data_IF_867145004754
#
_entry.id   IF_867145004754
#
_cell.length_a   1.000
_cell.length_b   1.000
_cell.length_c   1.000
_cell.angle_alpha   90.00
_cell.angle_beta   90.00
_cell.angle_gamma   90.00
#
_symmetry.space_group_name_H-M   'P 1'
#
loop_
_entity.id
_entity.type
_entity.pdbx_description
1 polymer ?
#
# COMPACT_ATOMS: atom_id res chain seq x y z
N UNK A 1 14.02 48.87 -20.69
CA UNK A 1 12.80 48.28 -19.67
C UNK A 1 13.62 46.85 -19.37
N UNK A 2 14.24 46.64 -18.02
CA UNK A 2 14.51 45.31 -17.58
C UNK A 2 13.26 45.28 -17.18
N UNK A 3 12.77 43.46 -17.64
CA UNK A 3 11.68 43.27 -16.55
C UNK A 3 12.60 41.92 -15.98
N UNK A 4 13.02 42.21 -14.39
CA UNK A 4 12.93 41.70 -13.23
C UNK A 4 12.06 40.26 -12.97
N UNK A 5 12.70 38.99 -13.71
CA UNK A 5 12.06 37.71 -13.49
C UNK A 5 12.87 37.45 -11.94
N UNK A 6 12.27 38.37 -10.61
CA UNK A 6 12.93 37.51 -9.51
C UNK A 6 11.36 36.56 -8.71
N UNK A 7 11.98 35.39 -8.67
CA UNK A 7 11.98 34.59 -7.25
C UNK A 7 10.29 34.02 -7.87
N UNK A 8 10.40 32.71 -8.68
CA UNK A 8 9.19 31.79 -8.45
C UNK A 8 10.40 30.07 -8.70
N UNK A 9 11.22 30.27 -8.34
CA UNK A 9 12.11 28.73 -7.37
C UNK A 9 10.79 28.01 -6.73
N UNK A 10 9.73 28.04 -7.28
CA UNK A 10 9.18 26.80 -6.42
C UNK A 10 9.95 26.13 -5.87
N UNK A 11 10.72 26.43 -4.45
CA UNK A 11 11.48 24.93 -3.73
C UNK A 11 10.00 23.72 -3.97
N UNK A 12 10.24 23.31 -5.03
CA UNK A 12 9.37 21.71 -4.61
C UNK A 12 9.77 21.30 -3.05
N UNK A 13 8.89 21.04 -2.69
CA UNK A 13 9.35 20.41 -1.19
C UNK A 13 10.05 18.84 -1.65
N UNK A 14 11.53 18.99 -1.05
CA UNK A 14 12.16 17.81 -1.34
C UNK A 14 11.46 16.95 -1.37
N UNK A 15 11.26 15.80 -2.53
CA UNK A 15 10.15 15.05 -2.36
C UNK A 15 10.92 13.76 -1.21
N UNK A 16 10.73 13.58 -0.01
CA UNK A 16 11.02 12.60 0.77
C UNK A 16 10.27 11.54 0.73
N UNK A 17 10.85 11.22 0.33
CA UNK A 17 10.11 9.20 -0.35
C UNK A 17 9.86 8.84 1.29
N UNK A 18 9.72 7.62 0.66
CA UNK A 18 8.98 7.15 2.01
C UNK A 18 9.75 5.52 2.15
N UNK A 19 9.64 5.17 3.36
CA UNK A 19 10.47 3.70 4.00
C UNK A 19 9.33 2.68 4.34
N UNK A 20 8.28 3.44 4.66
CA UNK A 20 7.20 2.31 4.82
C UNK A 20 5.71 2.94 3.57
N UNK A 21 5.03 1.86 3.39
CA UNK A 21 4.08 1.94 2.28
C UNK A 21 2.93 0.76 3.18
N UNK A 22 1.71 2.01 3.55
CA UNK A 22 0.13 0.77 3.85
C UNK A 22 -0.83 1.48 3.76
N UNK A 23 -1.60 0.35 3.22
CA UNK A 23 -2.65 0.21 2.41
C UNK A 23 -3.60 -0.33 3.70
N UNK A 24 -4.80 0.67 4.06
CA UNK A 24 -5.66 0.71 4.64
C UNK A 24 -7.10 0.40 4.03
N UNK A 25 -7.70 -1.03 4.50
CA UNK A 25 -9.38 -1.24 3.67
C UNK A 25 -10.27 -0.72 4.17
N UNK A 26 -11.34 -0.34 3.43
CA UNK A 26 -12.56 -0.36 4.19
C UNK A 26 -13.52 -0.30 3.56
N UNK A 27 -15.29 0.23 3.86
CA UNK A 27 -16.10 -0.16 3.26
C UNK A 27 -16.59 -1.76 3.45
N UNK A 28 -16.02 -2.39 4.45
CA UNK A 28 -17.74 -3.36 5.33
C UNK A 28 -17.66 -2.32 6.82
N UNK A 29 -18.78 -3.13 7.24
CA UNK A 29 -18.76 -2.51 8.46
C UNK A 29 -19.60 -3.64 9.51
N UNK A 30 -19.52 -5.12 8.85
CA UNK A 30 -19.79 -6.19 9.31
C UNK A 30 -19.13 -7.31 8.55
N UNK A 31 -18.33 -8.20 9.01
CA UNK A 31 -18.39 -9.94 8.44
C UNK A 31 -17.24 -10.45 8.74
N UNK A 32 -16.57 -11.39 7.66
CA UNK A 32 -15.55 -12.27 7.81
C UNK A 32 -14.19 -11.62 7.79
N UNK A 33 -14.08 -10.17 8.04
CA UNK A 33 -12.53 -9.52 7.69
C UNK A 33 -12.27 -9.47 6.54
N UNK A 34 -11.79 -8.26 5.97
CA UNK A 34 -11.15 -7.81 4.44
C UNK A 34 -9.88 -9.00 4.12
N UNK A 35 -9.73 -8.70 2.67
CA UNK A 35 -8.94 -9.65 2.38
C UNK A 35 -8.24 -8.92 0.80
N UNK A 36 -6.95 -9.37 0.14
CA UNK A 36 -6.05 -8.62 -0.65
C UNK A 36 -5.42 -9.67 -1.01
N UNK A 37 -5.14 -10.39 -2.00
CA UNK A 37 -4.25 -11.53 -3.19
C UNK A 37 -2.84 -10.88 -3.27
N UNK A 38 -2.59 -9.60 -3.85
CA UNK A 38 -1.99 -9.23 -4.46
C UNK A 38 -1.50 -7.48 -4.58
N UNK A 39 -0.65 -6.66 -3.91
CA UNK A 39 -0.45 -5.63 -3.74
C UNK A 39 1.14 -5.19 -4.79
N UNK A 40 0.95 -4.36 -5.96
CA UNK A 40 2.39 -4.04 -6.18
C UNK A 40 2.34 -1.95 -6.39
N UNK A 41 3.05 -1.87 -5.41
CA UNK A 41 3.53 -0.75 -5.87
C UNK A 41 4.41 0.00 -6.97
N UNK A 42 3.95 1.24 -7.23
CA UNK A 42 4.42 1.82 -8.66
C UNK A 42 5.70 3.42 -8.27
N UNK A 43 6.82 3.09 -8.98
CA UNK A 43 7.32 5.02 -9.35
C UNK A 43 6.95 4.72 -10.87
N UNK A 44 6.49 5.58 -11.33
CA UNK A 44 5.97 5.98 -12.74
C UNK A 44 5.47 4.12 -12.61
N UNK A 45 5.81 3.59 -14.21
CA UNK A 45 4.96 2.01 -14.61
C UNK A 45 6.42 1.34 -13.98
N UNK A 46 7.57 1.85 -12.71
CA UNK A 46 8.45 0.66 -12.37
C UNK A 46 7.82 -0.04 -10.88
N UNK A 47 7.75 -0.94 -10.83
CA UNK A 47 7.40 -1.64 -9.90
C UNK A 47 8.53 -1.80 -8.22
N UNK A 48 8.54 -1.34 -7.20
CA UNK A 48 8.88 -0.94 -6.23
C UNK A 48 9.65 -1.94 -5.44
N UNK A 49 8.97 -3.30 -5.81
CA UNK A 49 9.33 -4.60 -5.17
C UNK A 49 9.48 -5.39 -6.31
N UNK A 50 11.10 -5.30 -6.85
CA UNK A 50 11.94 -5.96 -7.37
C UNK A 50 11.58 -7.53 -6.78
N UNK A 51 11.55 -8.17 -6.12
CA UNK A 51 11.48 -9.52 -6.08
C UNK A 51 10.53 -9.86 -5.09
N UNK A 52 10.06 -10.58 -5.28
CA UNK A 52 8.79 -11.38 -4.77
C UNK A 52 9.43 -11.72 -3.09
N UNK A 53 8.32 -11.48 -2.15
CA UNK A 53 8.67 -12.20 -0.82
C UNK A 53 8.33 -13.42 -0.68
N UNK A 54 9.00 -13.87 0.08
CA UNK A 54 8.94 -15.28 0.47
C UNK A 54 9.12 -15.69 1.97
N UNK A 55 8.66 -14.42 2.62
CA UNK A 55 8.70 -14.50 4.22
C UNK A 55 8.02 -13.27 4.38
N UNK A 56 7.46 -13.04 5.86
CA UNK A 56 7.53 -11.30 6.61
C UNK A 56 8.88 -10.86 6.78
N UNK A 57 9.56 -11.24 6.55
CA UNK A 57 11.09 -10.57 6.82
C UNK A 57 12.09 -11.04 5.78
N UNK A 58 11.61 -11.57 4.29
CA UNK A 58 12.37 -12.18 3.36
C UNK A 58 11.60 -11.58 2.19
N UNK A 59 12.87 -11.30 1.46
CA UNK A 59 13.95 -10.83 1.15
C UNK A 59 13.99 -9.56 2.20
N UNK A 60 15.35 -9.90 2.78
CA UNK A 60 16.16 -8.44 3.04
C UNK A 60 16.27 -7.25 1.99
N UNK A 61 15.51 -6.22 2.53
CA UNK A 61 15.66 -5.58 3.40
C UNK A 61 13.95 -5.48 4.04
N UNK A 62 12.63 -6.33 3.12
CA UNK A 62 11.51 -6.01 3.31
C UNK A 62 11.31 -6.45 4.55
N UNK A 63 10.22 -5.97 4.81
CA UNK A 63 9.21 -6.46 6.08
C UNK A 63 7.53 -6.13 5.94
N UNK A 64 6.76 -7.27 5.90
CA UNK A 64 5.62 -7.28 5.96
C UNK A 64 4.69 -7.60 6.71
N UNK A 65 4.10 -6.32 7.03
CA UNK A 65 3.09 -6.75 8.82
C UNK A 65 1.67 -6.65 8.14
N UNK A 66 0.75 -6.85 9.09
CA UNK A 66 -0.46 -6.31 9.40
C UNK A 66 -1.21 -6.06 10.46
N UNK A 67 -2.48 -4.82 10.92
CA UNK A 67 -2.89 -5.06 11.87
C UNK A 67 -3.33 -6.50 12.72
N UNK A 68 -3.65 -7.21 11.80
CA UNK A 68 -4.16 -8.61 12.47
C UNK A 68 -4.32 -9.35 11.40
N UNK A 69 -4.34 -10.93 11.30
CA UNK A 69 -4.40 -11.82 10.01
C UNK A 69 -5.59 -13.09 11.22
N UNK A 70 -6.45 -13.14 10.02
CA UNK A 70 -7.62 -14.07 10.39
C UNK A 70 -7.11 -15.42 9.62
N UNK A 71 -6.17 -15.03 8.17
CA UNK A 71 -5.64 -16.09 7.35
C UNK A 71 -4.34 -15.89 6.47
N UNK A 72 -4.28 -16.37 6.16
CA UNK A 72 -2.74 -16.26 4.87
C UNK A 72 -1.74 -15.29 6.10
N UNK A 73 -0.69 -14.90 5.20
CA UNK A 73 0.40 -14.23 5.55
C UNK A 73 0.59 -12.83 5.21
N UNK A 74 1.05 -11.56 5.95
CA UNK A 74 1.55 -10.80 5.35
C UNK A 74 2.09 -10.06 3.98
N UNK A 75 3.11 -11.16 4.36
CA UNK A 75 3.78 -11.16 2.75
C UNK A 75 3.17 -11.82 1.43
N UNK A 76 2.47 -12.86 1.53
CA UNK A 76 1.62 -13.14 0.69
C UNK A 76 0.57 -12.24 -0.48
N UNK A 77 0.84 -10.56 0.01
CA UNK A 77 0.33 -9.68 -0.67
C UNK A 77 1.49 -9.11 -1.42
N UNK A 78 2.67 -9.77 -1.28
CA UNK A 78 3.83 -9.10 -1.86
C UNK A 78 4.63 -10.29 -2.89
N UNK A 79 4.48 -11.37 -2.88
CA UNK A 79 4.63 -12.53 -2.94
C UNK A 79 4.91 -13.01 -4.89
N UNK A 80 4.20 -12.04 -5.59
CA UNK A 80 4.06 -11.90 -7.03
C UNK A 80 3.06 -12.68 -7.82
N UNK A 81 2.70 -13.95 -6.71
CA UNK A 81 1.83 -14.48 -7.69
C UNK A 81 0.10 -14.80 -7.75
N UNK A 82 -0.33 -13.52 -6.86
CA UNK A 82 -1.81 -13.32 -6.58
C UNK A 82 -3.27 -14.28 -6.59
N UNK A 83 -2.35 -15.47 -6.04
CA UNK A 83 -2.76 -16.84 -5.40
C UNK A 83 -3.48 -17.54 -4.20
N UNK A 84 -2.29 -16.88 -3.61
CA UNK A 84 -2.38 -17.19 -2.06
C UNK A 84 -2.45 -15.32 -1.58
N UNK A 85 -3.23 -14.68 -0.44
CA UNK A 85 -3.62 -13.62 0.20
C UNK A 85 -3.04 -13.79 1.59
N UNK A 86 -3.45 -12.16 2.05
CA UNK A 86 -3.64 -12.22 3.35
C UNK A 86 -5.26 -11.58 3.35
N UNK A 87 -5.85 -12.03 5.02
CA UNK A 87 -7.14 -11.60 5.28
C UNK A 87 -6.91 -11.45 6.67
N UNK A 88 -7.66 -10.23 6.91
CA UNK A 88 -7.46 -9.54 8.24
C UNK A 88 -8.33 -10.58 9.12
N UNK A 89 -8.36 -10.37 10.88
CA UNK A 89 -9.17 -11.13 11.84
C UNK A 89 -10.83 -10.32 11.12
N UNK A 90 -12.01 -10.73 11.99
CA UNK A 90 -13.06 -10.33 11.64
C UNK A 90 -13.02 -8.65 11.82
N UNK A 91 -14.34 -8.30 11.27
CA UNK A 91 -14.04 -6.83 11.33
C UNK A 91 -14.69 -6.01 12.35
N UNK A 92 -15.10 -6.90 13.61
CA UNK A 92 -16.05 -6.77 14.52
C UNK A 92 -15.17 -5.97 15.53
N UNK A 93 -13.80 -5.94 15.15
CA UNK A 93 -13.26 -5.25 16.25
C UNK A 93 -11.49 -4.30 15.60
N UNK A 94 -11.86 -4.02 14.00
CA UNK A 94 -10.80 -3.36 13.21
C UNK A 94 -11.69 -3.05 12.03
N UNK A 95 -12.19 -1.76 12.25
CA UNK A 95 -13.08 -1.65 10.41
C UNK A 95 -12.16 -1.63 9.75
N UNK A 96 -11.12 -0.90 9.88
CA UNK A 96 -10.17 -0.51 9.03
C UNK A 96 -8.65 -1.47 9.33
N UNK A 97 -8.87 -2.43 9.04
CA UNK A 97 -7.58 -3.48 8.99
C UNK A 97 -6.60 -2.91 7.74
N UNK A 98 -5.03 -3.17 8.28
CA UNK A 98 -4.50 -3.06 7.09
C UNK A 98 -2.97 -3.66 6.92
N UNK A 99 -2.11 -3.88 5.96
CA UNK A 99 -1.26 -4.61 5.18
C UNK A 99 0.06 -3.42 5.15
N UNK A 100 1.23 -3.62 5.50
CA UNK A 100 2.20 -2.94 5.30
C UNK A 100 3.44 -3.23 4.43
N UNK A 101 4.30 -2.44 3.52
CA UNK A 101 5.53 -2.47 3.73
C UNK A 101 6.38 -1.92 4.15
N UNK A 102 7.53 -2.10 5.34
CA UNK A 102 8.67 -1.72 5.49
C UNK A 102 9.65 -1.83 4.14
N UNK A 103 10.44 -0.71 3.61
CA UNK A 103 11.53 -1.24 2.63
C UNK A 103 12.71 -1.35 3.12
N UNK A 104 13.11 -0.83 4.11
CA UNK A 104 14.43 -1.33 4.87
C UNK A 104 14.96 0.34 5.65
N UNK A 105 15.55 0.18 6.40
CA UNK A 105 16.47 1.29 6.80
C UNK A 105 17.05 2.34 6.07
N UNK A 106 16.94 3.69 6.06
CA UNK A 106 17.71 4.57 4.76
C UNK A 106 16.74 4.51 3.07
N UNK A 107 15.44 3.93 3.43
CA UNK A 107 14.61 3.89 2.10
C UNK A 107 13.82 5.25 2.10
N UNK A 108 13.93 5.65 1.10
CA UNK A 108 13.20 7.03 0.59
C UNK A 108 12.92 6.85 -0.46
N UNK A 109 11.22 5.89 -1.00
CA UNK A 109 10.91 5.67 -1.94
C UNK A 109 10.01 6.49 -2.58
N UNK A 110 10.24 7.12 -3.50
CA UNK A 110 8.44 7.52 -4.62
C UNK A 110 7.76 6.96 -4.95
N UNK A 111 6.43 6.92 -4.54
CA UNK A 111 5.00 5.90 -4.75
C UNK A 111 4.08 6.80 -5.57
N UNK A 112 3.24 6.29 -6.73
CA UNK A 112 2.66 7.16 -7.63
C UNK A 112 1.59 6.59 -8.08
N UNK A 113 1.42 4.98 -7.70
CA UNK A 113 0.49 3.94 -8.34
C UNK A 113 0.89 2.78 -7.06
N UNK A 114 -0.47 2.23 -7.39
CA UNK A 114 -0.50 0.81 -7.28
C UNK A 114 -1.52 -0.20 -7.90
N UNK A 115 -1.40 -1.55 -7.96
CA UNK A 115 -2.34 -2.64 -8.28
C UNK A 115 -2.65 -3.28 -7.15
N UNK A 116 -3.82 -3.48 -7.33
CA UNK A 116 -4.47 -4.64 -6.19
C UNK A 116 -5.16 -5.77 -7.04
N UNK A 117 -4.70 -7.00 -6.35
CA UNK A 117 -5.74 -7.97 -6.91
C UNK A 117 -6.19 -8.67 -5.82
N UNK A 118 -7.87 -9.15 -6.53
CA UNK A 118 -8.47 -9.92 -5.82
C UNK A 118 -8.75 -9.83 -4.06
N UNK A 119 -9.39 -8.45 -3.77
CA UNK A 119 -9.59 -7.80 -2.62
C UNK A 119 -11.19 -7.80 -2.69
N UNK A 120 -11.56 -9.71 -2.08
CA UNK A 120 -12.73 -10.10 -1.81
C UNK A 120 -12.76 -9.14 -0.22
N UNK A 121 -14.21 -8.80 -0.39
CA UNK A 121 -15.06 -7.79 1.04
C UNK A 121 -14.30 -6.27 0.88
N UNK A 122 -13.33 -5.44 0.35
CA UNK A 122 -13.47 -4.05 0.37
C UNK A 122 -13.69 -3.84 -0.79
N UNK A 123 -14.65 -2.06 -0.28
CA UNK A 123 -15.39 -1.05 -0.93
C UNK A 123 -14.46 -0.13 -1.12
N UNK A 124 -13.63 0.63 -0.23
CA UNK A 124 -12.83 1.59 -0.34
C UNK A 124 -11.81 1.46 0.22
N UNK A 125 -10.41 2.18 0.23
CA UNK A 125 -9.22 2.06 1.06
C UNK A 125 -8.61 3.40 0.50
N UNK A 126 -7.37 3.44 1.57
CA UNK A 126 -6.53 4.44 1.60
C UNK A 126 -5.07 3.73 1.58
N UNK A 127 -3.90 4.74 0.95
CA UNK A 127 -2.76 4.20 0.79
C UNK A 127 -1.95 5.44 1.96
N UNK A 128 -1.40 5.27 2.93
CA UNK A 128 -0.23 6.08 3.42
C UNK A 128 1.24 5.34 3.44
N UNK A 129 1.99 6.73 3.91
CA UNK A 129 3.22 6.52 3.30
C UNK A 129 4.08 7.08 4.69
N UNK A 130 4.99 6.17 5.57
CA UNK A 130 5.65 7.13 6.43
C UNK A 130 7.06 7.12 6.18
N UNK A 131 8.15 7.40 7.69
CA UNK A 131 9.85 7.60 7.42
C UNK A 131 9.96 6.83 8.53
N UNK A 132 9.01 6.96 9.64
CA UNK A 132 9.10 6.14 11.46
C UNK A 132 8.00 5.14 11.64
N UNK A 133 7.20 4.75 10.62
CA UNK A 133 6.40 3.98 11.03
C UNK A 133 5.14 4.61 12.36
N UNK A 134 5.32 6.23 12.76
CA UNK A 134 4.22 6.68 13.73
C UNK A 134 3.59 7.99 12.46
N UNK A 135 4.17 8.56 12.23
CA UNK A 135 4.01 9.72 11.51
C UNK A 135 3.30 9.17 9.95
N UNK A 136 1.90 9.37 10.01
CA UNK A 136 1.45 8.60 8.55
C UNK A 136 0.92 9.74 7.87
N UNK A 137 1.18 9.46 6.53
CA UNK A 137 0.85 10.76 5.62
C UNK A 137 -0.64 9.64 4.71
N UNK A 138 -2.02 10.38 4.45
CA UNK A 138 -1.85 9.92 3.21
C UNK A 138 -2.02 10.12 2.09
N UNK A 139 -1.27 9.49 1.08
CA UNK A 139 -1.23 9.67 -0.25
C UNK A 139 -2.30 9.49 -1.38
N UNK A 140 -3.30 8.42 -1.36
CA UNK A 140 -4.54 8.52 -1.92
C UNK A 140 -5.34 7.81 -1.21
N UNK A 141 -6.63 7.90 -1.66
CA UNK A 141 -7.47 7.13 -1.33
C UNK A 141 -8.88 7.11 -2.29
N UNK A 142 -9.52 5.70 -2.86
CA UNK A 142 -10.59 5.88 -3.80
C UNK A 142 -11.73 4.52 -2.57
N UNK A 143 -12.87 5.00 -3.50
CA UNK A 143 -13.93 3.98 -2.89
C UNK A 143 -15.09 3.66 -4.21
N UNK A 144 -15.72 2.48 -3.91
CA UNK A 144 -17.43 2.59 -4.35
C UNK A 144 -17.13 1.59 -5.75
N UNK A 145 -15.67 1.17 -5.08
CA UNK A 145 -15.57 -0.01 -6.12
C UNK A 145 -16.13 -1.62 -5.78
N UNK A 146 -16.32 -2.82 -6.84
CA UNK A 146 -16.50 -3.88 -6.66
C UNK A 146 -15.48 -4.80 -7.01
N UNK A 147 -15.59 -5.80 -6.63
CA UNK A 147 -14.39 -7.19 -7.02
C UNK A 147 -14.85 -8.27 -7.75
N UNK A 148 -14.53 -8.96 -8.93
CA UNK A 148 -15.15 -10.00 -9.29
C UNK A 148 -14.02 -10.59 -8.98
N UNK A 149 -13.94 -11.98 -8.73
CA UNK A 149 -12.71 -13.00 -8.10
C UNK A 149 -11.63 -12.84 -9.41
N UNK A 150 -10.48 -12.49 -8.89
CA UNK A 150 -9.21 -13.02 -9.57
C UNK A 150 -8.85 -11.24 -10.30
N UNK A 151 -9.98 -10.02 -10.08
CA UNK A 151 -9.81 -8.75 -11.00
C UNK A 151 -8.55 -8.52 -10.25
N UNK A 152 -7.82 -7.20 -11.02
CA UNK A 152 -6.64 -6.39 -11.10
C UNK A 152 -7.39 -5.22 -10.90
N UNK A 153 -7.31 -4.27 -10.20
CA UNK A 153 -7.28 -3.00 -10.51
C UNK A 153 -6.18 -2.34 -10.10
N UNK A 154 -5.57 -0.78 -11.39
CA UNK A 154 -4.86 0.03 -10.87
C UNK A 154 -5.11 1.40 -10.91
N UNK A 155 -4.38 1.78 -10.12
CA UNK A 155 -4.66 3.74 -9.58
C UNK A 155 -3.47 3.73 -9.49
N UNK A 156 -3.51 5.49 -10.41
CA UNK A 156 -2.26 6.13 -10.07
C UNK A 156 -2.77 7.71 -9.31
N UNK A 157 -1.61 8.22 -9.00
CA UNK A 157 -1.71 9.64 -8.34
C UNK A 157 -0.52 10.60 -8.17
#
# INVERSE_FOLDING_TARGET
>A
MLINALGMAATLPMRRGWRYLQISLGGLTTGTGHSISEIMYFAGSTPLIPTPLTGNSSPSPFVASASSTGFGQPYNCFDGSGTAGWGSADVSGDPNPWVRLDFGAGASIGVNGLSLTNATATSAFAVYGSQDATNWRQLFTASGFSWTAGETKTFSW
#
